data_IF_741173924069
#
_entry.id   IF_741173924069
#
_cell.length_a   1.000
_cell.length_b   1.000
_cell.length_c   1.000
_cell.angle_alpha   90.00
_cell.angle_beta   90.00
_cell.angle_gamma   90.00
#
_symmetry.space_group_name_H-M   'P 1'
#
loop_
_entity.id
_entity.type
_entity.pdbx_description
1 polymer ?
#
# COMPACT_ATOMS: atom_id res chain seq x y z
N UNK A 1 -12.59 33.76 2.95
CA UNK A 1 -13.62 32.83 3.09
C UNK A 1 -12.89 31.74 2.36
N UNK A 2 -11.46 31.22 2.69
CA UNK A 2 -11.02 30.36 1.82
C UNK A 2 -9.91 29.14 2.85
N UNK A 3 -10.31 29.43 3.97
CA UNK A 3 -9.21 28.07 4.69
C UNK A 3 -10.02 27.29 4.82
N UNK A 4 -11.12 26.50 4.43
CA UNK A 4 -11.60 25.08 3.98
C UNK A 4 -10.93 24.49 2.82
N UNK A 5 -10.73 25.33 1.71
CA UNK A 5 -10.46 24.82 0.74
C UNK A 5 -8.82 24.40 1.04
N UNK A 6 -8.10 25.50 1.47
CA UNK A 6 -6.37 24.80 2.03
C UNK A 6 -5.98 23.81 3.13
N UNK A 7 -7.15 24.29 3.83
CA UNK A 7 -7.91 22.68 4.68
C UNK A 7 -7.87 21.33 3.90
N UNK A 8 -8.54 21.38 3.19
CA UNK A 8 -8.62 20.05 2.49
C UNK A 8 -7.59 20.12 1.49
N UNK A 9 -6.88 20.75 1.00
CA UNK A 9 -5.73 20.70 -0.06
C UNK A 9 -4.06 20.42 0.97
N UNK A 10 -4.20 21.13 2.62
CA UNK A 10 -2.85 20.28 3.22
C UNK A 10 -3.21 19.34 3.56
N UNK A 11 -4.96 18.96 4.22
CA UNK A 11 -4.64 17.48 4.54
C UNK A 11 -4.17 16.55 3.75
N UNK A 12 -4.37 16.43 2.24
CA UNK A 12 -3.43 15.66 1.49
C UNK A 12 -2.51 15.21 1.61
N UNK A 13 -1.06 16.07 2.41
CA UNK A 13 0.11 15.46 2.35
C UNK A 13 0.31 14.42 3.45
N UNK A 14 -0.69 14.22 4.24
CA UNK A 14 -0.30 13.36 5.72
C UNK A 14 -0.61 11.60 5.41
N UNK A 15 -0.92 11.53 4.06
CA UNK A 15 -1.47 9.95 4.20
C UNK A 15 -0.22 9.79 2.94
N UNK A 16 0.83 9.61 3.14
CA UNK A 16 1.83 8.90 1.57
C UNK A 16 1.66 7.33 1.24
N UNK A 17 1.12 7.38 0.40
CA UNK A 17 1.27 5.83 -0.80
C UNK A 17 2.85 6.17 -0.85
N UNK A 18 3.22 4.69 0.22
CA UNK A 18 4.31 4.32 -0.11
C UNK A 18 5.00 3.19 -0.99
N UNK A 19 5.76 2.99 -1.98
CA UNK A 19 5.47 1.95 -2.70
C UNK A 19 7.15 1.44 -2.36
N UNK A 20 6.72 -0.24 -2.01
CA UNK A 20 8.16 -0.68 -2.00
C UNK A 20 8.39 -1.58 -2.87
N UNK A 21 9.89 -2.62 -2.88
CA UNK A 21 9.58 -3.57 -3.75
C UNK A 21 9.60 -4.68 -2.97
N UNK A 22 8.50 -6.10 -3.68
CA UNK A 22 8.23 -7.10 -3.39
C UNK A 22 9.60 -7.49 -2.28
N UNK A 23 9.52 -8.14 -1.26
CA UNK A 23 10.89 -8.85 -0.48
C UNK A 23 10.38 -10.16 -0.64
N UNK A 24 11.84 -10.47 -0.70
CA UNK A 24 12.08 -12.11 -1.47
C UNK A 24 11.42 -13.00 -0.97
N UNK A 25 10.84 -12.78 0.28
CA UNK A 25 10.58 -13.73 1.11
C UNK A 25 8.92 -13.73 1.35
N UNK A 26 8.31 -13.42 0.33
CA UNK A 26 7.02 -12.90 0.03
C UNK A 26 6.63 -13.19 -1.48
N UNK A 27 7.57 -13.82 -1.51
CA UNK A 27 7.90 -14.22 -3.77
C UNK A 27 6.84 -15.22 -3.43
N UNK A 28 5.81 -15.97 -4.25
CA UNK A 28 4.90 -16.72 -4.60
C UNK A 28 4.22 -16.94 -2.75
N UNK A 29 4.50 -15.91 -2.06
CA UNK A 29 3.42 -16.11 -0.97
C UNK A 29 2.04 -15.38 -1.34
N UNK A 30 0.78 -15.41 -0.54
CA UNK A 30 -0.34 -15.04 -1.00
C UNK A 30 -0.41 -13.56 -0.59
N UNK A 31 -1.24 -12.45 -0.90
CA UNK A 31 -1.48 -11.43 -0.33
C UNK A 31 -1.81 -11.30 0.86
N UNK A 32 -2.96 -12.13 0.94
CA UNK A 32 -3.46 -12.13 2.58
C UNK A 32 -2.63 -12.98 3.63
N UNK A 33 -1.47 -13.62 3.50
CA UNK A 33 -0.29 -14.02 4.07
C UNK A 33 0.62 -12.50 4.53
N UNK A 34 0.81 -11.78 3.39
CA UNK A 34 1.62 -10.24 2.96
C UNK A 34 0.64 -9.71 4.60
N UNK A 35 -0.62 -9.11 3.98
CA UNK A 35 -1.13 -8.84 5.19
C UNK A 35 -1.00 -8.82 6.80
N UNK A 36 -0.74 -10.03 6.85
CA UNK A 36 -0.70 -10.49 8.64
C UNK A 36 0.62 -10.15 8.35
N UNK A 37 1.71 -10.40 7.69
CA UNK A 37 3.36 -10.35 7.94
C UNK A 37 3.50 -8.94 8.16
N UNK A 38 2.63 -7.39 7.78
CA UNK A 38 2.80 -6.57 7.36
C UNK A 38 1.91 -5.30 7.64
N UNK A 39 0.94 -5.72 8.21
CA UNK A 39 -0.29 -4.94 8.71
C UNK A 39 0.32 -4.57 9.99
N UNK A 40 0.87 -2.93 10.01
CA UNK A 40 0.79 -2.51 11.40
C UNK A 40 -0.47 -1.41 11.71
N UNK A 41 -0.67 -0.85 13.16
CA UNK A 41 -0.98 0.13 13.41
C UNK A 41 -1.07 1.60 12.53
N UNK A 42 0.12 1.71 12.07
CA UNK A 42 0.12 2.98 10.99
C UNK A 42 0.85 2.82 10.00
N UNK A 43 0.76 1.57 9.56
CA UNK A 43 1.10 1.53 7.59
C UNK A 43 0.25 -0.20 7.52
N UNK A 44 -1.00 0.50 6.30
CA UNK A 44 -1.52 -0.54 5.56
C UNK A 44 -0.96 -1.49 4.62
N UNK A 45 -0.97 -2.55 4.10
CA UNK A 45 -0.77 -2.75 2.69
C UNK A 45 -2.32 -3.32 2.19
N UNK A 46 -2.09 -2.14 1.13
CA UNK A 46 -3.33 -1.71 0.36
C UNK A 46 -3.68 -2.59 -1.13
N UNK A 47 -2.28 -2.76 -1.53
CA UNK A 47 -2.31 -3.22 -2.96
C UNK A 47 -0.68 -3.49 -3.23
N UNK A 48 -0.73 -3.75 -4.40
CA UNK A 48 0.43 -4.42 -5.09
C UNK A 48 0.13 -3.26 -6.75
N UNK A 49 1.50 -3.26 -6.91
CA UNK A 49 1.65 -2.82 -8.44
C UNK A 49 2.37 -3.69 -9.28
N UNK A 50 1.88 -4.44 -10.43
CA UNK A 50 2.51 -5.46 -11.55
C UNK A 50 2.85 -4.64 -12.54
N UNK A 51 3.76 -4.87 -12.87
CA UNK A 51 4.22 -3.82 -14.33
C UNK A 51 3.79 -2.34 -13.99
N UNK A 52 2.92 -2.00 -15.03
CA UNK A 52 2.22 -0.91 -15.36
C UNK A 52 0.56 -0.55 -14.21
N UNK A 53 0.35 -1.91 -14.05
CA UNK A 53 -0.87 -2.42 -13.18
C UNK A 53 -1.10 -1.91 -12.14
N UNK A 54 -2.11 -1.08 -11.41
CA UNK A 54 -2.41 -0.89 -9.84
C UNK A 54 -3.61 -1.43 -9.90
N UNK A 55 -3.38 -2.19 -8.12
CA UNK A 55 -4.30 -3.60 -8.46
C UNK A 55 -4.36 -2.91 -6.69
N UNK A 56 -5.27 -2.34 -6.23
CA UNK A 56 -6.02 -2.25 -5.06
C UNK A 56 -6.79 -3.08 -4.45
N UNK A 57 -6.32 -3.65 -3.34
CA UNK A 57 -6.93 -4.61 -2.73
C UNK A 57 -7.54 -5.76 -3.53
N UNK A 58 -6.01 -6.81 -3.58
CA UNK A 58 -6.16 -7.71 -4.19
C UNK A 58 -7.29 -8.88 -3.69
N UNK A 59 -7.07 -9.97 -4.29
CA UNK A 59 -7.84 -10.87 -3.50
C UNK A 59 -7.26 -11.67 -2.56
N UNK A 60 -7.31 -12.16 -1.42
CA UNK A 60 -6.55 -12.55 -0.51
C UNK A 60 -5.57 -13.85 -0.86
N UNK A 61 -6.10 -14.41 -1.58
CA UNK A 61 -5.93 -15.68 -2.28
C UNK A 61 -4.64 -15.50 -3.41
N UNK A 62 -4.70 -13.63 -3.96
CA UNK A 62 -3.35 -13.39 -5.19
C UNK A 62 -1.99 -13.89 -4.97
N UNK A 63 -1.33 -14.55 -5.62
CA UNK A 63 -0.53 -14.57 -5.68
C UNK A 63 0.77 -13.94 -5.65
N UNK A 64 1.61 -13.57 -4.85
CA UNK A 64 2.74 -12.08 -5.14
C UNK A 64 3.73 -12.63 -5.76
N UNK A 65 4.08 -11.93 -7.40
CA UNK A 65 5.10 -12.36 -8.12
C UNK A 65 6.76 -11.80 -8.17
N UNK A 66 7.55 -11.87 -8.75
CA UNK A 66 8.53 -11.45 -8.80
C UNK A 66 9.13 -10.29 -9.64
N UNK A 67 9.03 -9.19 -9.08
CA UNK A 67 8.67 -8.15 -9.95
C UNK A 67 7.09 -6.63 -9.37
N UNK A 68 6.76 -7.46 -8.65
CA UNK A 68 5.68 -6.54 -8.10
C UNK A 68 6.11 -5.73 -6.78
N UNK A 69 5.13 -4.70 -7.07
CA UNK A 69 5.73 -3.65 -5.61
C UNK A 69 4.47 -3.73 -4.53
N UNK A 70 4.69 -3.36 -3.14
CA UNK A 70 3.74 -3.78 -2.42
C UNK A 70 3.50 -1.79 -2.80
N UNK A 71 2.08 -2.13 -2.19
CA UNK A 71 1.66 -0.56 -2.14
C UNK A 71 1.29 -0.33 -0.19
N UNK A 72 1.77 0.44 0.24
CA UNK A 72 1.41 0.50 1.49
C UNK A 72 1.14 2.33 1.72
N UNK A 73 -0.28 2.08 2.44
CA UNK A 73 -0.97 3.48 3.06
C UNK A 73 -0.14 3.72 4.57
N UNK A 74 0.87 5.00 4.73
CA UNK A 74 1.29 4.87 5.86
C UNK A 74 0.44 6.37 6.43
N UNK A 75 0.00 5.93 7.94
CA UNK A 75 -0.78 6.85 9.11
C UNK A 75 0.23 7.59 9.30
N UNK A 76 0.57 8.87 9.03
CA UNK A 76 1.23 9.54 9.87
C UNK A 76 0.80 10.21 11.57
N UNK A 77 0.85 9.46 12.06
CA UNK A 77 0.79 9.35 13.77
C UNK A 77 1.75 11.38 14.14
#
# INVERSE_FOLDING_TARGET
MTSVIEEMLTYGEKDQLAFTDLPIELINKTFGEAINDYQTADSFLIGIRRDNETILHPKRSSNLLKGDKLIFFNGLS
#
